data_IF_186289534830
#
_entry.id   IF_186289534830
#
_cell.length_a   1.000
_cell.length_b   1.000
_cell.length_c   1.000
_cell.angle_alpha   90.00
_cell.angle_beta   90.00
_cell.angle_gamma   90.00
#
_symmetry.space_group_name_H-M   'P 1'
#
loop_
_entity.id
_entity.type
_entity.pdbx_description
1 polymer ?
#
# COMPACT_ATOMS: atom_id res chain seq x y z
N UNK A 1 28.37 61.87 30.49
CA UNK A 1 27.69 60.96 29.51
C UNK A 1 28.18 59.95 29.36
N UNK A 2 27.69 59.10 29.95
CA UNK A 2 26.24 58.03 29.94
C UNK A 2 26.25 57.20 28.54
N UNK A 3 26.94 56.17 29.21
CA UNK A 3 26.49 55.02 27.72
C UNK A 3 25.17 54.65 27.88
N UNK A 4 24.54 54.00 26.48
CA UNK A 4 23.51 53.29 26.68
C UNK A 4 23.87 51.37 26.47
N UNK A 5 22.73 50.91 27.27
CA UNK A 5 22.99 49.17 27.12
C UNK A 5 21.70 49.00 26.04
N UNK A 6 21.78 48.17 25.04
CA UNK A 6 20.44 47.72 24.71
C UNK A 6 20.41 45.86 24.53
N UNK A 7 19.90 45.05 25.01
CA UNK A 7 19.89 43.68 25.18
C UNK A 7 19.35 43.04 23.77
N UNK A 8 19.36 41.78 24.24
CA UNK A 8 19.54 40.36 23.42
C UNK A 8 18.02 40.02 22.78
N UNK A 9 18.10 39.72 21.18
CA UNK A 9 16.96 38.67 21.04
C UNK A 9 17.64 37.84 20.15
N UNK A 10 17.01 36.56 20.24
CA UNK A 10 17.49 35.84 19.31
C UNK A 10 16.36 35.76 17.80
N UNK A 11 16.95 34.71 16.55
CA UNK A 11 15.74 34.89 15.73
C UNK A 11 15.33 33.40 15.71
N UNK A 12 14.09 33.30 16.09
CA UNK A 12 13.12 32.02 15.76
C UNK A 12 11.76 32.92 15.45
N UNK A 13 10.98 32.06 14.29
CA UNK A 13 10.13 32.07 13.71
C UNK A 13 8.99 33.24 13.34
N UNK A 14 8.95 33.40 12.42
CA UNK A 14 7.94 34.29 11.53
C UNK A 14 7.57 33.85 10.32
N UNK A 15 7.15 32.56 9.39
CA UNK A 15 6.96 32.63 8.13
C UNK A 15 5.35 31.45 8.50
N UNK A 16 4.75 32.25 9.08
CA UNK A 16 2.91 31.42 8.91
C UNK A 16 1.84 32.31 8.64
N UNK A 17 2.05 33.11 7.41
CA UNK A 17 0.82 33.20 6.53
C UNK A 17 1.17 33.51 5.54
N UNK A 18 0.20 32.08 4.66
CA UNK A 18 -1.26 32.71 4.24
C UNK A 18 -2.17 31.15 4.16
N UNK A 19 -2.83 30.87 4.87
CA UNK A 19 -3.88 29.89 4.44
C UNK A 19 -5.00 30.73 3.52
N UNK A 20 -5.73 29.86 2.39
CA UNK A 20 -6.68 30.20 2.01
C UNK A 20 -7.83 29.42 2.32
N UNK A 21 -8.84 29.50 3.12
CA UNK A 21 -10.10 28.54 3.79
C UNK A 21 -10.98 28.32 2.96
N UNK A 22 -10.94 26.68 2.53
CA UNK A 22 -12.62 26.30 2.37
C UNK A 22 -13.09 26.02 3.51
N UNK A 23 -14.14 26.93 3.56
CA UNK A 23 -15.23 26.54 4.75
C UNK A 23 -16.11 25.39 4.64
N UNK A 24 -15.85 24.86 5.62
CA UNK A 24 -16.76 23.13 5.83
C UNK A 24 -16.67 21.90 5.49
N UNK A 25 -15.05 21.44 5.80
CA UNK A 25 -15.23 20.36 6.68
C UNK A 25 -14.14 20.46 7.70
N UNK A 26 -14.00 19.72 8.84
CA UNK A 26 -13.00 19.48 10.01
C UNK A 26 -11.35 19.15 9.57
N UNK A 27 -10.56 20.15 9.21
CA UNK A 27 -9.37 19.54 8.37
C UNK A 27 -8.62 19.13 10.00
N UNK A 28 -7.75 17.77 9.84
CA UNK A 28 -6.75 17.59 11.02
C UNK A 28 -7.17 16.53 11.42
N UNK A 29 -7.22 14.95 11.03
CA UNK A 29 -6.64 14.20 12.16
C UNK A 29 -4.97 14.15 11.67
N UNK A 30 -4.60 13.84 12.84
CA UNK A 30 -3.16 14.03 12.86
C UNK A 30 -2.44 12.75 12.07
N UNK A 31 -1.16 12.78 11.20
CA UNK A 31 -0.63 11.62 10.80
C UNK A 31 -0.78 10.59 11.97
N UNK A 32 -1.83 9.54 11.51
CA UNK A 32 -1.86 7.97 12.83
C UNK A 32 -0.08 7.66 12.76
N UNK A 33 -0.02 7.86 14.29
CA UNK A 33 1.49 6.94 14.17
C UNK A 33 1.74 5.72 14.09
N UNK A 34 2.82 5.61 13.25
CA UNK A 34 3.13 4.04 13.29
C UNK A 34 2.47 2.64 13.66
N UNK A 35 2.21 2.12 12.95
CA UNK A 35 0.93 1.40 12.39
C UNK A 35 -0.06 1.22 13.84
N UNK A 36 -1.08 1.17 13.44
CA UNK A 36 -2.34 1.05 14.72
C UNK A 36 -1.67 0.41 15.45
N UNK A 37 -1.83 1.40 16.97
CA UNK A 37 -1.51 0.84 18.05
C UNK A 37 -2.12 -0.53 18.29
N UNK A 38 -2.95 -1.38 17.92
CA UNK A 38 -3.29 -3.04 17.79
C UNK A 38 -2.76 -3.24 16.77
N UNK A 39 -2.47 -3.21 15.68
CA UNK A 39 -2.63 -3.70 14.03
C UNK A 39 -1.41 -5.26 14.05
N UNK A 40 -1.89 -6.23 13.94
CA UNK A 40 -1.47 -7.58 13.50
C UNK A 40 -0.68 -7.65 12.01
N UNK A 41 0.76 -8.15 12.14
CA UNK A 41 1.11 -8.10 11.18
C UNK A 41 0.71 -9.36 10.10
N UNK A 42 0.04 -9.69 9.21
CA UNK A 42 -0.29 -10.82 8.49
C UNK A 42 0.70 -11.06 7.36
N UNK A 43 0.83 -12.42 7.64
CA UNK A 43 2.16 -13.42 6.59
C UNK A 43 0.99 -13.39 5.66
N UNK A 44 1.27 -13.33 4.06
CA UNK A 44 0.13 -13.27 3.37
C UNK A 44 0.80 -14.65 2.67
N UNK A 45 -0.70 -15.80 1.84
CA UNK A 45 -0.15 -16.87 1.37
C UNK A 45 -1.09 -17.00 -0.02
N UNK A 46 -0.63 -17.81 -0.36
CA UNK A 46 -0.97 -17.18 -2.26
C UNK A 46 -1.63 -18.86 -2.69
N UNK A 47 -2.61 -19.13 -3.56
CA UNK A 47 -2.63 -20.64 -3.96
C UNK A 47 -2.41 -20.46 -5.20
N UNK A 48 -1.54 -20.63 -5.93
CA UNK A 48 -1.16 -20.74 -7.31
C UNK A 48 -2.53 -21.11 -8.27
N UNK A 49 -3.64 -21.87 -8.03
CA UNK A 49 -4.64 -21.89 -8.54
C UNK A 49 -5.52 -20.93 -8.96
N UNK A 50 -5.41 -19.61 -7.88
CA UNK A 50 -6.57 -18.50 -7.69
C UNK A 50 -5.80 -17.63 -8.40
N UNK A 51 -4.34 -17.67 -8.79
CA UNK A 51 -3.59 -16.20 -9.72
C UNK A 51 -3.72 -16.31 -10.80
N UNK A 52 -3.46 -15.25 -11.79
CA UNK A 52 -3.45 -15.11 -13.13
C UNK A 52 -2.10 -16.67 -13.33
N UNK A 53 -2.75 -17.18 -14.93
CA UNK A 53 -1.95 -18.18 -15.07
C UNK A 53 -0.52 -18.23 -15.12
N UNK A 54 -0.04 -16.92 -15.76
CA UNK A 54 1.03 -17.02 -16.24
C UNK A 54 1.73 -16.15 -14.77
N UNK A 55 1.69 -16.56 -13.56
CA UNK A 55 1.45 -15.80 -12.21
C UNK A 55 2.16 -17.24 -11.60
N UNK A 56 3.17 -16.90 -10.48
CA UNK A 56 3.43 -18.25 -9.73
C UNK A 56 4.13 -17.41 -8.60
N UNK A 57 3.99 -18.28 -7.23
CA UNK A 57 4.31 -17.84 -6.07
C UNK A 57 5.25 -18.59 -5.81
N UNK A 58 6.53 -18.01 -5.35
CA UNK A 58 7.51 -18.80 -5.15
C UNK A 58 7.79 -18.91 -3.39
N UNK A 59 7.58 -19.79 -3.00
CA UNK A 59 7.20 -20.15 -1.44
C UNK A 59 8.54 -19.82 -0.41
N UNK A 60 10.28 -20.29 -0.99
CA UNK A 60 11.04 -19.94 -0.31
C UNK A 60 11.55 -18.76 -0.11
N UNK A 61 11.22 -17.73 -1.05
CA UNK A 61 11.77 -16.48 -1.72
C UNK A 61 10.54 -15.19 -1.73
N UNK A 62 9.25 -16.44 -1.03
CA UNK A 62 7.83 -15.19 -0.85
C UNK A 62 7.56 -14.54 -2.03
N UNK A 63 7.80 -14.65 -3.06
CA UNK A 63 7.75 -13.86 -4.30
C UNK A 63 6.25 -14.44 -4.87
N UNK A 64 5.81 -13.26 -5.64
CA UNK A 64 4.89 -13.56 -6.80
C UNK A 64 6.08 -13.05 -8.18
N UNK A 65 5.96 -14.22 -8.97
CA UNK A 65 6.73 -14.29 -9.98
C UNK A 65 5.78 -14.56 -11.54
N UNK A 66 6.31 -13.80 -12.73
CA UNK A 66 5.52 -14.23 -13.97
C UNK A 66 6.81 -15.18 -14.69
N UNK A 67 5.81 -16.22 -14.97
CA UNK A 67 6.70 -17.13 -15.67
C UNK A 67 6.53 -17.30 -17.35
N UNK A 68 7.32 -17.90 -18.27
CA UNK A 68 7.15 -18.15 -19.31
C UNK A 68 5.95 -18.77 -19.61
N UNK A 69 5.70 -19.86 -19.20
CA UNK A 69 5.05 -20.57 -19.81
C UNK A 69 3.54 -21.03 -19.32
N UNK A 70 2.33 -21.40 -20.17
CA UNK A 70 0.97 -20.74 -19.61
C UNK A 70 0.76 -22.15 -18.73
N UNK A 71 -0.03 -22.55 -17.86
CA UNK A 71 -0.84 -23.34 -17.29
C UNK A 71 -2.19 -23.65 -18.06
N UNK A 72 -2.11 -24.65 -18.57
CA UNK A 72 -3.91 -25.00 -18.93
C UNK A 72 -5.05 -25.29 -18.45
N UNK A 73 -4.72 -25.18 -17.18
CA UNK A 73 -5.66 -24.90 -16.35
C UNK A 73 -6.73 -23.66 -16.58
N UNK A 74 -7.54 -23.94 -16.55
CA UNK A 74 -8.46 -22.79 -17.03
C UNK A 74 -9.46 -22.53 -15.97
N UNK A 75 -9.61 -23.59 -14.70
CA UNK A 75 -10.63 -23.01 -13.61
C UNK A 75 -9.83 -21.88 -12.52
N UNK A 76 -10.79 -21.26 -12.27
CA UNK A 76 -10.79 -20.27 -11.50
C UNK A 76 -9.64 -19.27 -11.05
N UNK A 77 -8.62 -18.86 -12.00
CA UNK A 77 -7.42 -17.94 -12.83
C UNK A 77 -8.81 -16.82 -12.76
N UNK A 78 -8.03 -15.45 -12.45
CA UNK A 78 -7.46 -14.10 -13.07
C UNK A 78 -7.49 -14.05 -14.40
N UNK A 79 -8.33 -13.63 -15.67
CA UNK A 79 -7.73 -13.57 -16.94
C UNK A 79 -6.82 -12.03 -16.99
N UNK A 80 -6.50 -11.40 -15.88
CA UNK A 80 -5.61 -10.05 -15.92
C UNK A 80 -4.24 -10.95 -14.84
N UNK A 81 -3.36 -10.36 -15.43
CA UNK A 81 -1.97 -10.45 -14.21
C UNK A 81 -2.28 -9.85 -12.72
N UNK A 82 -3.42 -10.68 -12.19
CA UNK A 82 -3.37 -10.21 -11.07
C UNK A 82 -4.34 -11.39 -9.81
N UNK A 83 -3.71 -11.51 -8.43
CA UNK A 83 -3.77 -12.15 -7.67
C UNK A 83 -4.49 -11.53 -6.21
N UNK A 84 -4.77 -12.93 -5.99
CA UNK A 84 -5.76 -12.47 -4.91
C UNK A 84 -5.13 -13.78 -3.69
N UNK A 85 -4.84 -12.66 -2.08
CA UNK A 85 -4.08 -14.08 -1.26
C UNK A 85 -4.99 -15.03 -0.51
N UNK A 86 -5.00 -15.86 -0.32
CA UNK A 86 -6.08 -16.48 0.63
C UNK A 86 -6.72 -15.62 2.07
N UNK A 87 -6.06 -14.96 2.62
CA UNK A 87 -6.92 -14.38 4.16
C UNK A 87 -7.42 -13.45 3.49
N UNK A 88 -8.32 -13.66 4.23
CA UNK A 88 -9.60 -12.84 4.36
C UNK A 88 -10.01 -12.21 5.51
N UNK A 89 -9.86 -10.73 5.66
CA UNK A 89 -10.46 -10.14 6.90
C UNK A 89 -12.01 -9.33 7.29
N UNK A 90 -12.65 -9.76 8.33
CA UNK A 90 -14.12 -9.22 8.65
C UNK A 90 -13.60 -8.32 9.75
N UNK A 91 -12.92 -8.47 10.59
CA UNK A 91 -12.86 -7.38 11.69
C UNK A 91 -11.13 -7.08 12.00
N UNK A 92 -11.29 -6.68 13.54
CA UNK A 92 -9.75 -6.20 13.51
C UNK A 92 -8.91 -4.88 12.96
N UNK A 93 -6.98 -4.92 13.32
CA UNK A 93 -6.40 -4.34 12.20
C UNK A 93 -5.19 -5.20 11.62
N UNK A 94 -5.45 -5.30 10.67
CA UNK A 94 -4.06 -5.61 9.93
C UNK A 94 -2.89 -4.65 9.15
N UNK A 95 -1.79 -5.41 9.17
CA UNK A 95 -1.09 -4.92 7.58
C UNK A 95 -0.02 -6.15 7.07
N UNK A 96 0.46 -5.48 6.03
CA UNK A 96 1.20 -6.52 5.36
C UNK A 96 1.97 -5.34 4.56
N UNK A 97 3.54 -6.19 4.08
CA UNK A 97 4.01 -5.38 3.38
C UNK A 97 4.57 -5.93 1.94
N UNK A 98 4.74 -5.41 1.23
CA UNK A 98 4.70 -5.59 -0.44
C UNK A 98 6.27 -4.87 -0.76
N UNK A 99 7.23 -5.48 -1.10
CA UNK A 99 8.36 -4.96 -2.02
C UNK A 99 8.77 -5.35 -3.12
N UNK A 100 8.42 -3.74 -3.66
CA UNK A 100 7.75 -3.53 -5.51
C UNK A 100 8.78 -3.09 -6.47
N UNK A 101 10.14 -3.02 -5.81
CA UNK A 101 11.60 -2.61 -6.12
C UNK A 101 12.25 -3.59 -7.27
N UNK A 102 11.26 -4.92 -7.75
CA UNK A 102 11.45 -6.05 -8.95
C UNK A 102 10.55 -5.20 -10.06
N UNK A 103 9.43 -4.34 -9.74
CA UNK A 103 8.68 -4.51 -10.73
C UNK A 103 8.81 -2.87 -11.42
N UNK A 104 8.43 -2.89 -12.77
CA UNK A 104 8.22 -1.50 -13.81
C UNK A 104 6.85 -1.37 -13.32
N UNK A 105 5.88 -1.72 -12.67
CA UNK A 105 4.42 -0.57 -12.56
C UNK A 105 3.85 -2.27 -12.32
N UNK A 106 3.07 -2.43 -11.01
CA UNK A 106 2.03 -2.75 -10.16
C UNK A 106 0.95 -1.98 -9.02
N UNK A 107 0.01 -2.55 -8.76
CA UNK A 107 -0.69 -1.94 -8.05
C UNK A 107 -0.91 -3.23 -6.76
N UNK A 108 -1.05 -2.25 -5.57
CA UNK A 108 -1.14 -3.19 -4.10
C UNK A 108 -2.85 -2.78 -3.37
N UNK A 109 -3.35 -3.73 -2.57
CA UNK A 109 -4.78 -2.96 -2.22
C UNK A 109 -5.41 -4.31 -1.65
N UNK A 110 -6.89 -3.94 -1.67
CA UNK A 110 -7.63 -4.73 -0.97
C UNK A 110 -8.58 -4.96 -2.55
N UNK A 111 -9.44 -6.10 -2.15
CA UNK A 111 -11.00 -6.18 -2.62
C UNK A 111 -11.87 -7.23 -2.45
N UNK A 112 -13.14 -6.90 -2.47
CA UNK A 112 -14.09 -7.94 -2.03
C UNK A 112 -13.71 -9.33 -2.83
N UNK A 113 -14.51 -10.32 -2.40
CA UNK A 113 -13.87 -11.63 -2.71
C UNK A 113 -14.92 -11.69 -3.93
N UNK A 114 -16.09 -10.96 -3.99
CA UNK A 114 -16.92 -10.97 -5.36
C UNK A 114 -15.66 -10.66 -6.61
N UNK A 115 -14.85 -9.49 -6.75
CA UNK A 115 -14.39 -8.84 -7.66
C UNK A 115 -14.66 -10.23 -8.84
N UNK A 116 -14.60 -9.16 -9.95
CA UNK A 116 -15.04 -10.39 -11.16
C UNK A 116 -13.30 -10.67 -11.83
N UNK A 117 -13.26 -11.98 -12.35
CA UNK A 117 -11.79 -12.12 -13.13
C UNK A 117 -10.81 -11.63 -14.27
N UNK A 118 -11.81 -10.91 -14.84
CA UNK A 118 -11.74 -9.60 -15.56
C UNK A 118 -11.63 -8.46 -15.40
N UNK A 119 -11.77 -8.03 -13.94
CA UNK A 119 -12.06 -6.82 -13.34
C UNK A 119 -10.82 -5.80 -12.77
N UNK A 120 -10.28 -4.99 -13.21
CA UNK A 120 -9.23 -4.23 -12.86
C UNK A 120 -9.39 -3.92 -11.41
N UNK A 121 -8.01 -4.23 -10.66
CA UNK A 121 -7.87 -3.79 -9.50
C UNK A 121 -8.22 -2.06 -8.86
N UNK A 122 -9.23 -1.37 -8.16
CA UNK A 122 -9.37 -0.33 -7.93
C UNK A 122 -10.60 0.71 -9.37
N UNK A 123 -10.61 -0.44 -10.63
CA UNK A 123 -11.56 0.11 -11.34
C UNK A 123 -12.98 -0.86 -11.10
N UNK A 124 -13.21 -1.10 -9.70
CA UNK A 124 -14.61 -1.41 -9.40
C UNK A 124 -14.69 -1.01 -8.11
N UNK A 125 -15.79 -0.39 -7.49
CA UNK A 125 -16.64 -0.38 -6.20
C UNK A 125 -16.49 -1.27 -5.24
N UNK A 126 -15.97 -2.59 -5.59
CA UNK A 126 -15.68 -3.77 -4.89
C UNK A 126 -13.56 -3.75 -4.50
N UNK A 127 -12.93 -2.78 -5.05
CA UNK A 127 -11.81 -2.78 -4.85
C UNK A 127 -11.15 -1.43 -4.54
N UNK A 128 -9.88 -1.41 -4.08
CA UNK A 128 -9.01 -0.32 -3.71
C UNK A 128 -7.55 -0.66 -3.78
N UNK A 129 -6.69 0.05 -4.10
CA UNK A 129 -5.12 -0.18 -4.51
C UNK A 129 -4.98 1.48 -4.91
N UNK A 130 -3.59 1.51 -4.29
CA UNK A 130 -2.07 2.24 -4.72
C UNK A 130 -1.92 1.49 -6.07
N UNK A 131 -1.52 2.49 -6.77
CA UNK A 131 -0.64 1.62 -8.02
C UNK A 131 0.10 2.77 -8.79
N UNK A 132 1.43 1.82 -8.79
CA UNK A 132 2.39 2.82 -9.81
C UNK A 132 2.63 2.09 -11.30
N UNK A 133 2.24 3.00 -11.89
CA UNK A 133 2.13 3.11 -13.35
C UNK A 133 2.77 4.55 -14.44
N UNK A 134 3.29 4.04 -15.52
CA UNK A 134 4.21 5.47 -16.10
C UNK A 134 4.32 6.34 -15.58
N UNK A 135 5.31 5.86 -13.85
CA UNK A 135 5.89 7.27 -13.82
C UNK A 135 4.82 8.08 -12.72
N UNK A 136 3.72 7.72 -12.39
CA UNK A 136 2.92 8.40 -11.33
C UNK A 136 2.52 7.37 -10.80
N UNK A 137 2.43 7.66 -9.08
CA UNK A 137 1.77 6.97 -8.03
C UNK A 137 0.51 7.57 -7.65
N UNK A 138 -0.80 6.90 -7.87
CA UNK A 138 -2.39 7.35 -8.19
C UNK A 138 -2.84 5.96 -6.86
N UNK A 139 -3.51 6.71 -6.02
CA UNK A 139 -4.73 6.02 -5.90
C UNK A 139 -6.07 5.64 -6.25
N UNK A 140 -6.68 4.49 -6.74
CA UNK A 140 -7.62 4.17 -6.83
C UNK A 140 -8.77 3.27 -6.53
N UNK A 141 -10.17 3.55 -6.97
CA UNK A 141 -11.72 3.24 -5.87
C UNK A 141 -12.57 3.54 -7.06
N UNK A 142 -13.26 2.56 -7.50
CA UNK A 142 -14.43 2.57 -8.58
C UNK A 142 -14.15 3.57 -9.96
N UNK A 143 -12.94 3.45 -10.19
CA UNK A 143 -12.61 4.36 -11.37
C UNK A 143 -12.19 5.51 -11.44
N UNK A 144 -12.22 6.01 -10.33
CA UNK A 144 -11.79 7.31 -9.59
C UNK A 144 -10.37 6.76 -9.56
N UNK A 145 -9.48 7.82 -10.01
CA UNK A 145 -8.17 8.17 -9.53
C UNK A 145 -7.51 9.47 -9.10
N UNK A 146 -6.61 9.03 -7.80
CA UNK A 146 -6.19 10.42 -7.10
C UNK A 146 -4.81 10.18 -7.36
N UNK A 147 -3.85 11.65 -7.88
CA UNK A 147 -2.72 11.38 -7.90
C UNK A 147 -1.95 11.50 -6.29
N UNK A 148 -0.56 10.78 -6.35
CA UNK A 148 -0.46 10.41 -4.88
C UNK A 148 1.07 11.36 -5.14
N UNK A 149 1.36 12.45 -4.33
CA UNK A 149 3.00 12.69 -4.80
C UNK A 149 4.08 12.55 -4.51
N UNK A 150 4.54 11.56 -4.94
CA UNK A 150 5.68 10.44 -4.48
C UNK A 150 6.39 10.08 -5.51
N UNK A 151 7.79 9.34 -5.63
CA UNK A 151 8.81 8.62 -6.58
C UNK A 151 7.81 6.97 -6.27
N UNK A 152 8.19 6.28 -7.04
CA UNK A 152 8.13 5.12 -6.58
C UNK A 152 8.55 4.90 -5.65
N UNK A 153 8.08 3.99 -4.42
CA UNK A 153 8.27 3.01 -3.12
C UNK A 153 8.63 1.72 -3.77
N UNK A 154 10.24 2.10 -3.10
CA UNK A 154 10.41 0.26 -3.54
C UNK A 154 10.37 -1.09 -2.40
N UNK A 155 9.21 0.04 -1.69
CA UNK A 155 8.35 -0.96 -0.61
C UNK A 155 7.11 -0.55 0.01
N UNK A 156 6.30 -1.43 -0.01
CA UNK A 156 4.69 -0.42 0.30
C UNK A 156 4.31 -1.50 1.66
N UNK A 157 3.54 -0.77 2.78
CA UNK A 157 3.02 -1.29 3.47
C UNK A 157 1.47 -1.19 3.44
N UNK A 158 0.20 -1.83 3.13
CA UNK A 158 -0.89 -1.63 3.67
C UNK A 158 -1.99 -2.10 5.08
N UNK A 159 -1.84 -1.09 5.41
CA UNK A 159 -2.54 -0.98 6.58
C UNK A 159 -4.28 -0.74 6.68
N UNK A 160 -4.72 -2.02 7.28
CA UNK A 160 -6.82 -2.32 6.96
C UNK A 160 -7.05 -1.95 8.71
N UNK A 161 -8.11 -1.03 8.79
CA UNK A 161 -8.30 -0.73 10.10
C UNK A 161 -10.01 -1.44 9.38
N UNK A 162 -9.94 -2.94 9.94
CA UNK A 162 -11.56 -3.20 9.55
C UNK A 162 -12.79 -2.68 10.92
N UNK A 163 -11.61 -2.07 11.86
CA UNK A 163 -12.97 -1.91 13.21
C UNK A 163 -13.36 -0.32 12.97
N UNK A 164 -12.38 0.12 12.32
CA UNK A 164 -12.78 1.91 12.40
C UNK A 164 -12.77 2.49 10.71
N UNK A 165 -12.89 1.75 10.04
CA UNK A 165 -13.17 1.25 8.36
C UNK A 165 -11.97 2.26 7.43
N UNK A 166 -10.84 1.82 8.02
CA UNK A 166 -9.64 2.70 7.26
C UNK A 166 -8.93 1.65 6.44
N UNK A 167 -8.51 2.29 5.18
CA UNK A 167 -7.61 1.70 4.62
C UNK A 167 -6.06 2.56 4.30
N UNK A 168 -5.07 2.61 4.63
CA UNK A 168 -3.77 3.45 4.59
C UNK A 168 -2.40 2.61 3.76
N UNK A 169 -1.60 3.72 3.52
CA UNK A 169 -0.98 2.81 2.41
C UNK A 169 0.15 3.72 2.71
N UNK A 170 1.47 3.10 3.07
CA UNK A 170 2.48 3.82 3.33
C UNK A 170 3.62 3.18 2.68
N UNK A 171 4.80 4.12 2.44
CA UNK A 171 6.35 4.06 1.91
C UNK A 171 7.15 3.09 3.02
N UNK A 172 7.77 2.42 3.02
CA UNK A 172 9.23 1.78 3.94
C UNK A 172 10.10 2.13 3.44
N UNK A 173 10.56 3.31 2.77
CA UNK A 173 12.19 2.95 2.13
C UNK A 173 13.06 3.69 2.72
N UNK A 174 12.95 5.20 3.31
CA UNK A 174 14.02 5.39 3.91
C UNK A 174 13.13 5.87 5.78
N UNK A 175 11.56 6.17 5.59
CA UNK A 175 10.99 6.11 6.96
C UNK A 175 9.51 5.69 6.44
N UNK A 176 8.69 5.46 7.50
CA UNK A 176 7.68 5.49 7.34
C UNK A 176 6.80 6.59 7.06
N UNK A 177 6.11 6.94 6.48
CA UNK A 177 5.72 7.65 5.50
C UNK A 177 4.35 7.64 4.88
N UNK A 178 3.29 8.32 5.45
CA UNK A 178 1.94 7.79 4.40
C UNK A 178 1.74 8.34 3.00
N UNK A 179 1.45 7.69 2.27
CA UNK A 179 0.77 8.17 1.38
C UNK A 179 0.12 8.05 0.69
N UNK A 180 -1.23 7.23 1.22
CA UNK A 180 -3.01 7.63 1.03
C UNK A 180 -3.57 6.96 2.04
N UNK A 181 -4.59 7.67 2.53
CA UNK A 181 -5.69 7.51 3.56
C UNK A 181 -6.88 7.67 3.18
N UNK A 182 -7.40 6.51 3.22
CA UNK A 182 -9.28 6.18 2.84
C UNK A 182 -10.25 5.76 4.06
N UNK A 183 -10.91 6.71 4.48
CA UNK A 183 -12.01 5.86 5.03
C UNK A 183 -13.01 5.67 4.82
N UNK A 184 -13.20 3.75 4.60
CA UNK A 184 -14.43 3.12 3.93
C UNK A 184 -14.51 1.84 5.21
N UNK A 185 -16.17 2.01 5.08
CA UNK A 185 -16.73 1.10 6.17
C UNK A 185 -16.57 -0.28 5.18
N UNK A 186 -15.86 -1.16 4.75
CA UNK A 186 -16.29 -2.46 4.33
C UNK A 186 -17.34 -2.73 4.57
N UNK A 187 -18.01 -3.36 3.58
CA UNK A 187 -19.79 -3.57 3.93
C UNK A 187 -19.80 -5.49 4.08
N UNK A 188 -18.84 -6.04 3.62
CA UNK A 188 -17.88 -7.20 3.50
C UNK A 188 -16.66 -8.03 3.75
N UNK A 189 -16.34 -9.20 4.10
CA UNK A 189 -14.72 -9.18 4.06
C UNK A 189 -13.93 -9.15 3.01
N UNK A 190 -12.56 -8.50 3.40
CA UNK A 190 -11.46 -7.99 2.35
C UNK A 190 -10.53 -9.26 2.27
N UNK A 191 -10.36 -9.38 0.84
CA UNK A 191 -9.05 -10.03 0.90
C UNK A 191 -7.70 -8.80 0.41
N UNK A 192 -6.91 -9.18 0.44
CA UNK A 192 -5.44 -8.48 -0.27
C UNK A 192 -5.18 -8.86 -1.69
N UNK A 193 -5.26 -7.93 -2.66
CA UNK A 193 -4.81 -7.91 -3.90
C UNK A 193 -3.79 -7.63 -4.39
N UNK A 194 -3.35 -8.16 -5.48
CA UNK A 194 -2.07 -7.17 -6.49
C UNK A 194 -2.13 -7.30 -7.97
N UNK A 195 -1.84 -6.65 -8.19
CA UNK A 195 -1.51 -6.74 -9.98
C UNK A 195 -0.08 -6.21 -10.61
N UNK A 196 0.38 -7.03 -11.45
CA UNK A 196 1.77 -6.68 -11.51
C UNK A 196 1.39 -5.89 -13.30
N UNK A 197 1.93 -5.22 -13.97
CA UNK A 197 1.83 -4.59 -14.88
C UNK A 197 3.15 -5.04 -16.02
N UNK A 198 2.71 -5.96 -16.73
CA UNK A 198 3.85 -6.70 -17.74
C UNK A 198 4.20 -8.00 -17.04
N UNK A 199 3.85 -8.68 -18.02
CA UNK A 199 4.49 -10.20 -17.88
C UNK A 199 5.70 -10.38 -18.11
N UNK A 200 6.78 -9.73 -18.07
CA UNK A 200 8.13 -9.66 -18.72
C UNK A 200 9.00 -10.67 -17.33
N UNK A 201 10.36 -11.25 -17.90
CA UNK A 201 11.02 -11.97 -17.21
C UNK A 201 11.21 -11.03 -15.83
N UNK A 202 11.33 -11.59 -14.94
CA UNK A 202 12.03 -10.61 -13.53
C UNK A 202 10.85 -9.58 -12.84
N UNK A 203 9.76 -9.64 -13.58
CA UNK A 203 9.24 -8.32 -12.85
C UNK A 203 8.39 -9.54 -11.66
N UNK A 204 8.29 -8.95 -10.49
CA UNK A 204 8.04 -9.61 -9.18
C UNK A 204 7.30 -8.44 -8.47
N UNK A 205 7.03 -8.84 -7.41
CA UNK A 205 6.14 -8.59 -6.03
C UNK A 205 6.97 -9.62 -4.89
N UNK A 206 7.80 -9.00 -3.96
CA UNK A 206 7.62 -10.02 -2.92
C UNK A 206 7.06 -9.69 -1.45
N UNK A 207 7.02 -10.69 -0.19
CA UNK A 207 6.05 -10.39 0.40
C UNK A 207 7.25 -10.92 2.14
N UNK A 208 7.59 -9.96 2.46
CA UNK A 208 9.00 -9.99 3.41
C UNK A 208 7.85 -10.88 4.44
N UNK A 209 8.37 -11.56 5.31
CA UNK A 209 8.31 -12.34 6.52
C UNK A 209 7.95 -11.83 7.87
N UNK A 210 9.12 -10.85 7.99
CA UNK A 210 9.15 -9.43 8.53
C UNK A 210 8.46 -8.30 8.55
N UNK A 211 7.39 -8.17 9.24
CA UNK A 211 6.48 -6.38 9.14
C UNK A 211 7.82 -5.85 9.49
N UNK A 212 8.43 -5.35 8.97
CA UNK A 212 9.61 -3.77 8.73
C UNK A 212 8.62 -2.69 9.82
N UNK A 213 9.07 -3.32 10.77
CA UNK A 213 8.46 -1.78 11.86
C UNK A 213 8.53 -2.28 13.60
N UNK A 214 8.97 -3.45 13.70
CA UNK A 214 9.87 -4.35 15.27
C UNK A 214 11.43 -4.30 15.25
N UNK A 215 11.83 -3.88 14.17
CA UNK A 215 13.42 -3.11 14.25
C UNK A 215 13.45 -2.37 15.79
N UNK A 216 13.77 -3.42 16.78
CA UNK A 216 14.77 -3.08 17.67
C UNK A 216 16.50 -3.20 17.00
N UNK A 217 16.65 -1.60 16.93
CA UNK A 217 18.11 -1.58 16.23
C UNK A 217 19.10 -2.63 16.72
N UNK A 218 19.52 -3.12 15.51
CA UNK A 218 20.65 -3.75 15.19
C UNK A 218 20.43 -4.15 13.61
N UNK A 219 21.29 -3.22 12.98
CA UNK A 219 21.57 -3.52 11.64
C UNK A 219 22.09 -4.78 10.90
N UNK A 220 21.79 -5.61 9.83
CA UNK A 220 22.52 -6.56 9.49
C UNK A 220 23.43 -5.87 8.64
N UNK A 221 24.65 -6.39 8.97
CA UNK A 221 25.92 -6.36 8.31
C UNK A 221 25.59 -7.78 7.29
N UNK A 222 25.70 -7.19 5.39
CA UNK A 222 25.98 -8.01 5.20
C UNK A 222 27.24 -9.43 5.00
#
# INVERSE_FOLDING_TARGET
MSTPKIQHHSPDNDLFHLAFICPGLSTEFPPLPHPLPSSSFCLLTFNPAQGHRRLDFLHEERTVVTKKAFSASKNDRFDISQWMAEQEFCDGCYYWDVDTSRSVGWAVGVAYPSIGRRDQLGRTASSWCLEWSRDKLCYWHDNTEQFVKHDCPSMVRVALDMTNGTLSFYSLCERLKLLHCVEHRFSAPVRPMFWLFGLKQHNALSFPPWGLGSFSGDGFRF
#
